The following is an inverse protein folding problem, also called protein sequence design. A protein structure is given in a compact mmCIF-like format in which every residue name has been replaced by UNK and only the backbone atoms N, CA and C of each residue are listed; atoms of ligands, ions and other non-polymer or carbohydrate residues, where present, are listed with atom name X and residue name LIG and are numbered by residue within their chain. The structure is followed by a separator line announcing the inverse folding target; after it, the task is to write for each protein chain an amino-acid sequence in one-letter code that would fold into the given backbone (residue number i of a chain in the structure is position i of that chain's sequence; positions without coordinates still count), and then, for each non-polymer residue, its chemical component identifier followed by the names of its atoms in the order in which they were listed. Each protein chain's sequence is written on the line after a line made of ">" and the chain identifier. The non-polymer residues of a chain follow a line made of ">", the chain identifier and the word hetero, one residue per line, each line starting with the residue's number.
data_IF_593248506658
#
_entry.id   IF_593248506658
#
_cell.length_a   1.000
_cell.length_b   1.000
_cell.length_c   1.000
_cell.angle_alpha   90.00
_cell.angle_beta   90.00
_cell.angle_gamma   90.00
#
_symmetry.space_group_name_H-M   'P 1'
#
loop_
_entity.id
_entity.type
_entity.pdbx_description
1 polymer ?
#
# COMPACT_ATOMS: atom_id res chain seq x y z
N UNK A 1 -15.31 17.34 8.99
CA UNK A 1 -15.05 16.17 7.83
C UNK A 1 -16.46 15.72 7.28
N UNK A 2 -17.16 15.67 6.26
CA UNK A 2 -18.75 14.96 6.17
C UNK A 2 -17.88 13.57 5.07
N UNK A 3 -18.97 12.77 4.48
CA UNK A 3 -18.63 12.00 3.85
C UNK A 3 -18.25 12.76 2.51
N UNK A 4 -18.71 13.84 2.18
CA UNK A 4 -18.61 14.53 0.69
C UNK A 4 -17.18 14.73 0.32
N UNK A 5 -17.26 16.12 1.98
CA UNK A 5 -15.61 15.91 2.18
C UNK A 5 -14.55 15.06 1.65
N UNK A 6 -14.30 13.60 2.33
CA UNK A 6 -13.71 12.72 2.43
C UNK A 6 -13.45 12.45 0.80
N UNK A 7 -15.06 11.83 0.02
CA UNK A 7 -14.92 11.66 -1.14
C UNK A 7 -14.55 12.48 -2.23
N UNK A 8 -14.74 13.98 -1.88
CA UNK A 8 -13.72 14.79 -2.48
C UNK A 8 -12.55 14.64 -2.66
N UNK A 9 -11.73 14.63 -1.03
CA UNK A 9 -10.02 14.45 -0.80
C UNK A 9 -9.94 13.10 -1.70
N UNK A 10 -10.68 11.87 -1.41
CA UNK A 10 -9.71 10.60 -1.82
C UNK A 10 -9.81 10.79 -3.45
N UNK A 11 -10.57 11.85 -4.34
CA UNK A 11 -10.49 11.48 -5.54
C UNK A 11 -9.62 12.76 -6.18
N UNK A 12 -8.83 13.37 -5.29
CA UNK A 12 -7.53 14.37 -5.57
C UNK A 12 -6.02 13.53 -5.41
N UNK A 13 -5.68 13.52 -6.83
CA UNK A 13 -4.52 12.80 -7.03
C UNK A 13 -3.37 13.62 -6.21
N UNK A 14 -2.61 12.66 -5.60
CA UNK A 14 -1.37 12.43 -4.52
C UNK A 14 -0.21 13.04 -5.26
N UNK A 15 0.38 13.82 -5.07
CA UNK A 15 1.74 13.87 -5.44
C UNK A 15 2.79 12.37 -6.49
N UNK A 16 2.33 11.41 -5.57
CA UNK A 16 3.04 10.03 -5.97
C UNK A 16 2.13 9.23 -7.05
N UNK A 17 1.21 9.67 -7.18
CA UNK A 17 0.20 9.27 -8.07
C UNK A 17 0.23 9.65 -9.66
N UNK A 18 0.54 11.66 -9.36
CA UNK A 18 1.05 12.07 -10.71
C UNK A 18 2.20 11.69 -10.86
N UNK A 19 2.99 11.43 -10.02
CA UNK A 19 4.62 11.05 -10.52
C UNK A 19 4.24 9.95 -11.46
N UNK A 20 3.65 8.44 -10.94
CA UNK A 20 3.21 7.48 -11.60
C UNK A 20 2.51 7.73 -13.33
N UNK A 21 1.54 8.67 -13.27
CA UNK A 21 1.48 9.14 -14.71
C UNK A 21 1.78 9.51 -15.40
N UNK A 22 3.06 9.77 -15.29
CA UNK A 22 3.88 10.43 -15.96
C UNK A 22 4.97 9.63 -16.36
N UNK A 23 5.34 8.17 -15.21
CA UNK A 23 6.15 6.89 -15.33
C UNK A 23 5.51 6.22 -15.19
N UNK A 24 4.98 5.92 -15.90
CA UNK A 24 4.00 3.99 -16.43
C UNK A 24 4.82 3.01 -16.29
N UNK A 25 4.08 2.43 -15.28
CA UNK A 25 5.35 0.64 -14.84
C UNK A 25 6.93 0.79 -14.06
N UNK A 26 6.98 2.31 -13.82
CA UNK A 26 8.23 2.27 -13.21
C UNK A 26 7.98 2.20 -11.69
N UNK A 27 9.33 1.60 -10.89
CA UNK A 27 9.21 1.95 -9.70
C UNK A 27 9.04 2.43 -9.04
N UNK A 28 8.46 2.93 -7.89
CA UNK A 28 8.24 4.46 -6.75
C UNK A 28 9.69 4.52 -6.33
N UNK A 29 10.24 6.03 -6.37
CA UNK A 29 11.75 6.34 -5.99
C UNK A 29 11.54 5.95 -4.37
N UNK A 30 10.08 6.05 -4.03
CA UNK A 30 10.42 5.70 -2.48
C UNK A 30 10.91 4.54 -2.18
N UNK A 31 10.98 3.55 -3.39
CA UNK A 31 11.74 2.01 -2.72
C UNK A 31 12.74 2.30 -2.60
N UNK A 32 13.76 3.11 -3.27
CA UNK A 32 15.01 3.38 -3.72
C UNK A 32 16.10 2.97 -1.85
N UNK A 33 14.95 3.70 -0.95
CA UNK A 33 15.86 3.49 -0.16
C UNK A 33 15.56 2.99 1.12
N UNK A 34 14.76 1.50 0.66
CA UNK A 34 14.06 0.69 2.01
C UNK A 34 14.70 -0.38 1.87
N UNK A 35 15.13 -1.49 3.01
CA UNK A 35 15.71 -2.03 2.81
C UNK A 35 15.05 -3.62 2.16
N UNK A 36 15.88 -4.08 1.24
CA UNK A 36 15.31 -5.46 0.70
C UNK A 36 16.09 -6.58 0.86
N UNK A 37 15.10 -7.42 1.26
CA UNK A 37 16.11 -8.65 1.78
C UNK A 37 15.02 -10.01 0.92
N UNK A 38 16.54 -11.41 0.99
CA UNK A 38 15.57 -12.09 0.90
C UNK A 38 14.53 -12.89 1.93
N UNK A 39 13.74 -12.54 2.13
CA UNK A 39 12.53 -12.74 3.09
C UNK A 39 12.06 -14.14 2.24
N UNK A 40 11.46 -15.35 2.97
CA UNK A 40 10.45 -16.38 2.82
C UNK A 40 11.00 -16.72 1.19
N UNK A 41 12.24 -16.85 0.73
CA UNK A 41 12.83 -17.33 -0.73
C UNK A 41 12.40 -16.49 -1.69
N UNK A 42 12.20 -14.76 -1.30
CA UNK A 42 11.50 -13.83 -2.34
C UNK A 42 12.46 -12.54 -2.02
N UNK A 43 12.35 -12.17 -2.81
CA UNK A 43 13.09 -9.95 -2.06
C UNK A 43 12.17 -9.39 -2.02
N UNK A 44 12.09 -8.94 -1.01
CA UNK A 44 10.99 -8.17 -0.46
C UNK A 44 11.37 -6.71 0.35
N UNK A 45 10.54 -5.94 0.20
CA UNK A 45 11.28 -4.70 0.88
C UNK A 45 10.51 -5.08 2.36
N UNK A 46 11.30 -4.52 2.88
CA UNK A 46 10.56 -4.12 4.45
C UNK A 46 10.37 -2.68 4.79
N UNK A 47 9.01 -2.56 5.37
CA UNK A 47 8.76 -0.82 5.73
C UNK A 47 8.60 -1.28 7.32
N UNK A 48 9.32 -0.09 7.13
CA UNK A 48 9.02 0.73 9.10
C UNK A 48 8.19 1.11 9.02
N UNK A 49 6.51 1.55 9.62
CA UNK A 49 5.50 2.61 9.40
C UNK A 49 6.05 3.12 10.43
N UNK A 50 5.82 2.94 11.55
CA UNK A 50 6.37 4.11 12.67
C UNK A 50 7.23 5.20 12.33
N UNK A 51 8.45 4.58 11.71
CA UNK A 51 9.30 5.86 11.59
C UNK A 51 8.86 6.27 9.84
N UNK A 52 8.45 5.96 8.64
CA UNK A 52 7.81 6.47 7.79
C UNK A 52 6.72 7.38 8.48
N UNK A 53 5.74 7.09 8.98
CA UNK A 53 4.47 7.81 9.19
C UNK A 53 4.84 8.50 10.16
N UNK A 54 5.74 8.43 10.89
CA UNK A 54 6.23 9.24 12.38
C UNK A 54 5.12 9.05 13.49
N UNK A 55 4.61 8.09 13.35
CA UNK A 55 3.55 7.35 14.51
C UNK A 55 3.74 6.17 14.99
N UNK A 56 3.41 5.98 16.62
CA UNK A 56 4.11 4.57 17.18
C UNK A 56 2.86 3.99 17.45
N UNK A 57 1.64 4.47 17.31
CA UNK A 57 -0.24 3.65 17.49
C UNK A 57 -0.91 3.38 16.24
N UNK A 58 -1.67 4.19 15.80
CA UNK A 58 -1.66 4.12 14.72
C UNK A 58 -1.82 5.09 13.25
N UNK A 59 -1.55 4.51 12.07
CA UNK A 59 -1.17 5.52 10.76
C UNK A 59 -2.06 4.97 9.80
N UNK A 60 -2.50 6.25 9.34
CA UNK A 60 -3.69 5.92 8.10
C UNK A 60 -3.32 6.40 7.08
N UNK A 61 -2.98 5.70 5.76
CA UNK A 61 -2.96 6.58 4.09
C UNK A 61 -3.80 6.31 3.70
N UNK A 62 -3.53 7.19 2.37
CA UNK A 62 -4.37 6.63 0.95
C UNK A 62 -3.29 5.98 0.43
N UNK A 63 -3.69 4.72 -0.25
CA UNK A 63 -2.61 4.09 -1.23
C UNK A 63 -3.05 4.88 -3.02
N UNK A 64 -1.56 5.12 -3.39
CA UNK A 64 -1.59 5.08 -4.64
C UNK A 64 -2.35 4.39 -5.28
N UNK A 65 -2.93 5.45 -6.89
CA UNK A 65 -3.31 4.62 -7.36
C UNK A 65 -2.20 4.94 -8.96
N UNK A 66 -2.32 3.86 -9.74
CA UNK A 66 -1.36 3.63 -10.84
C UNK A 66 -0.68 3.34 -10.91
N UNK A 67 -0.42 2.20 -9.45
CA UNK A 67 1.11 1.61 -9.53
C UNK A 67 1.14 0.26 -9.64
N UNK A 68 2.48 -0.17 -8.87
CA UNK A 68 2.06 -1.85 -8.90
C UNK A 68 3.37 -1.51 -7.48
N UNK A 69 2.52 -2.05 -6.43
CA UNK A 69 3.51 -2.30 -5.28
C UNK A 69 4.39 -3.41 -5.62
N UNK A 70 5.63 -3.35 -5.00
CA UNK A 70 6.62 -4.92 -4.76
C UNK A 70 6.09 -5.23 -3.91
N UNK A 71 6.74 -6.59 -3.53
CA UNK A 71 6.24 -7.64 -2.43
C UNK A 71 7.14 -7.04 -1.15
N UNK A 72 6.59 -6.93 -0.17
CA UNK A 72 7.08 -6.24 1.07
C UNK A 72 6.40 -6.82 1.79
N UNK A 73 6.54 -6.91 2.84
CA UNK A 73 6.66 -7.12 4.94
C UNK A 73 6.71 -5.88 6.10
N UNK A 74 6.33 -6.31 7.29
CA UNK A 74 5.90 -5.38 8.16
C UNK A 74 5.79 -5.99 9.46
N UNK A 75 6.30 -5.46 10.56
CA UNK A 75 6.45 -6.02 11.45
C UNK A 75 4.63 -5.49 12.18
N UNK A 76 3.80 -4.51 11.56
CA UNK A 76 2.60 -4.02 12.08
C UNK A 76 1.39 -4.59 11.38
N UNK A 77 0.18 -4.80 11.74
CA UNK A 77 -0.79 -5.29 11.21
C UNK A 77 -1.73 -3.97 10.72
N UNK A 78 -1.98 -4.99 9.16
CA UNK A 78 -2.52 -3.67 8.59
C UNK A 78 -3.82 -3.82 7.99
N UNK A 79 -4.50 -2.97 8.19
CA UNK A 79 -6.13 -2.79 7.86
C UNK A 79 -6.59 -2.14 6.69
N UNK A 80 -6.87 -3.06 5.05
CA UNK A 80 -7.37 -2.54 4.10
C UNK A 80 -8.59 -2.15 4.02
N UNK A 81 -9.19 -1.03 3.38
CA UNK A 81 -10.50 -0.97 2.92
C UNK A 81 -10.44 0.13 1.46
N UNK A 82 -11.28 -0.94 1.00
CA UNK A 82 -11.65 -1.06 -0.60
C UNK A 82 -12.78 0.42 -0.58
N UNK A 83 -12.27 1.77 -1.00
CA UNK A 83 -13.25 2.49 -0.58
C UNK A 83 -14.11 2.75 -1.95
N UNK A 84 -13.33 2.33 -3.05
CA UNK A 84 -14.07 2.21 -4.48
C UNK A 84 -12.90 1.79 -5.75
N UNK A 85 -13.69 1.24 -6.40
CA UNK A 85 -12.89 0.68 -7.50
C UNK A 85 -12.49 -1.10 -6.64
N UNK A 86 -11.84 -1.59 -7.49
CA UNK A 86 -10.78 -3.13 -7.13
C UNK A 86 -9.71 -2.98 -7.00
N UNK A 87 -8.91 -3.74 -6.32
CA UNK A 87 -7.92 -4.04 -6.01
C UNK A 87 -7.06 -5.63 -5.81
N UNK A 88 -6.00 -5.73 -6.29
CA UNK A 88 -5.81 -7.42 -6.36
C UNK A 88 -4.37 -7.49 -5.45
N UNK A 89 -4.44 -7.79 -4.79
CA UNK A 89 -3.36 -8.30 -3.49
C UNK A 89 -3.00 -9.53 -4.09
N UNK A 90 -1.77 -9.60 -3.59
CA UNK A 90 -0.93 -10.75 -3.76
C UNK A 90 -0.50 -11.52 -2.31
N UNK A 91 -0.87 -12.43 -1.84
CA UNK A 91 -1.11 -12.66 0.16
C UNK A 91 -0.40 -13.87 -0.05
N UNK A 92 1.08 -13.83 0.19
CA UNK A 92 1.96 -14.78 0.21
C UNK A 92 1.67 -15.94 -0.54
N UNK A 93 1.82 -15.32 -1.79
CA UNK A 93 1.74 -15.98 -3.49
C UNK A 93 0.55 -16.56 -3.76
N UNK A 94 -0.98 -15.99 -2.94
CA UNK A 94 -1.97 -16.04 -3.74
C UNK A 94 -3.04 -15.03 -4.24
N UNK A 95 -3.24 -14.80 -5.05
CA UNK A 95 -4.14 -13.82 -5.56
C UNK A 95 -5.55 -13.72 -5.18
N UNK A 96 -5.80 -12.51 -4.45
CA UNK A 96 -7.21 -12.07 -4.04
C UNK A 96 -7.51 -10.57 -4.48
N UNK A 97 -8.55 -10.96 -5.29
CA UNK A 97 -9.36 -9.74 -5.71
C UNK A 97 -10.05 -9.37 -4.91
N UNK A 98 -10.06 -7.67 -4.28
CA UNK A 98 -10.72 -6.81 -3.42
C UNK A 98 -11.77 -6.34 -3.95
N UNK A 99 -13.02 -5.78 -3.86
CA UNK A 99 -13.67 -4.74 -4.77
C UNK A 99 -14.48 -3.84 -4.00
N UNK A 100 -14.99 -2.65 -3.95
CA UNK A 100 -15.20 -1.89 -3.17
C UNK A 100 -16.36 -2.12 -1.89
N UNK A 101 -15.70 -1.54 -0.93
CA UNK A 101 -16.74 -2.15 0.61
C UNK A 101 -15.60 -3.34 1.11
N UNK A 102 -15.01 -4.29 0.21
CA UNK A 102 -14.60 -5.04 1.24
C UNK A 102 -12.94 -4.49 1.65
N UNK A 103 -12.89 -5.48 3.37
CA UNK A 103 -11.52 -5.40 4.16
C UNK A 103 -11.15 -6.21 4.47
N UNK A 104 -9.67 -6.10 4.49
CA UNK A 104 -8.53 -7.29 4.49
C UNK A 104 -7.53 -6.69 5.50
N UNK A 105 -7.27 -7.61 6.71
CA UNK A 105 -6.83 -7.36 7.95
C UNK A 105 -5.67 -8.36 7.15
N UNK A 106 -4.03 -8.58 7.08
CA UNK A 106 -2.68 -8.75 7.53
C UNK A 106 -2.26 -8.39 8.37
N UNK A 107 -2.10 -9.93 8.75
CA UNK A 107 -1.19 -9.74 10.15
C UNK A 107 0.41 -8.99 9.76
N UNK A 108 1.31 -9.31 11.22
CA UNK A 108 2.41 -8.77 11.33
C UNK A 108 3.02 -10.23 10.36
N UNK A 109 3.89 -9.48 9.56
CA UNK A 109 5.31 -10.46 8.92
C UNK A 109 4.91 -10.66 7.69
N UNK A 110 3.08 -10.69 6.90
CA UNK A 110 2.46 -11.26 5.63
C UNK A 110 3.39 -10.73 4.63
N UNK A 111 3.66 -11.40 3.72
CA UNK A 111 4.35 -10.86 2.70
C UNK A 111 2.80 -10.81 2.07
N UNK A 112 3.29 -9.14 1.28
CA UNK A 112 2.01 -8.97 0.38
C UNK A 112 2.88 -8.15 -0.81
N UNK A 113 1.76 -8.00 -1.54
CA UNK A 113 1.92 -6.75 -2.62
C UNK A 113 0.78 -6.51 -3.63
#
# INVERSE_FOLDING_TARGET
>A
MNIQDLDEFLHIDTSGEKWHLKHPGELSPFYAHLPLHNYQNMQCYYFDFANTLKTDQIGVVKESRYTTIPPHYHKDMELNYIYEGTCTFIINGKEVTMNQGDLCILDTNVVHS
#
